data_IF_270727001881
#
_entry.id   IF_270727001881
#
_cell.length_a   1.000
_cell.length_b   1.000
_cell.length_c   1.000
_cell.angle_alpha   90.00
_cell.angle_beta   90.00
_cell.angle_gamma   90.00
#
_symmetry.space_group_name_H-M   'P 1'
#
loop_
_entity.id
_entity.type
_entity.pdbx_description
1 polymer ?
#
# COMPACT_ATOMS: atom_id res chain seq x y z
N UNK A 1 13.02 -5.19 -3.38
CA UNK A 1 12.34 -6.26 -2.21
C UNK A 1 13.26 -6.32 -1.52
N UNK A 2 14.17 -7.25 -1.16
CA UNK A 2 14.68 -7.53 0.11
C UNK A 2 14.94 -6.41 1.23
N UNK A 3 15.09 -6.03 0.59
CA UNK A 3 16.08 -4.55 1.51
C UNK A 3 14.69 -3.54 2.29
N UNK A 4 13.76 -3.00 1.46
CA UNK A 4 12.97 -2.85 2.16
C UNK A 4 12.14 -3.40 2.95
N UNK A 5 12.25 -4.60 3.22
CA UNK A 5 11.42 -5.59 3.78
C UNK A 5 12.59 -6.07 5.41
N UNK A 6 13.64 -5.95 5.05
CA UNK A 6 14.30 -5.83 6.08
C UNK A 6 15.07 -4.61 7.08
N UNK A 7 14.42 -3.50 6.42
CA UNK A 7 14.26 -2.19 7.18
C UNK A 7 13.66 -2.11 7.61
N UNK A 8 12.11 -2.45 7.34
CA UNK A 8 10.87 -2.59 7.92
C UNK A 8 10.81 -3.73 9.07
N UNK A 9 11.75 -4.85 9.14
CA UNK A 9 11.95 -6.14 9.63
C UNK A 9 12.74 -5.46 11.00
N UNK A 10 13.44 -4.56 11.01
CA UNK A 10 14.56 -4.12 11.60
C UNK A 10 14.57 -3.27 12.94
N UNK A 11 12.84 -2.52 12.75
CA UNK A 11 12.59 -2.37 13.83
C UNK A 11 11.67 -2.97 14.73
N UNK A 12 11.03 -4.23 14.21
CA UNK A 12 10.50 -4.89 15.05
C UNK A 12 10.52 -5.11 16.83
N UNK A 13 11.63 -4.64 16.90
CA UNK A 13 12.13 -4.85 18.84
C UNK A 13 11.09 -3.88 19.58
N UNK A 14 10.37 -2.92 18.48
CA UNK A 14 9.40 -1.72 19.66
C UNK A 14 7.90 -2.26 19.10
N UNK A 15 8.09 -2.93 18.19
CA UNK A 15 6.47 -2.78 17.51
C UNK A 15 5.42 -3.63 18.14
N UNK A 16 4.36 -2.81 18.32
CA UNK A 16 2.88 -4.40 18.71
C UNK A 16 2.69 -4.97 18.06
N UNK A 17 2.09 -5.97 18.29
CA UNK A 17 1.99 -7.11 17.23
C UNK A 17 0.74 -6.86 16.63
N UNK A 18 0.03 -6.02 16.71
CA UNK A 18 -0.98 -5.27 16.16
C UNK A 18 -0.24 -4.63 14.98
N UNK A 19 0.41 -3.42 15.54
CA UNK A 19 1.18 -2.94 14.35
C UNK A 19 1.66 -3.74 13.26
N UNK A 20 2.26 -4.50 13.65
CA UNK A 20 3.17 -5.37 12.88
C UNK A 20 2.51 -5.99 11.52
N UNK A 21 1.39 -6.38 12.29
CA UNK A 21 0.45 -6.99 10.79
C UNK A 21 -0.49 -5.99 10.51
N UNK A 22 -0.56 -4.77 10.64
CA UNK A 22 -1.18 -4.13 9.54
C UNK A 22 -0.37 -3.21 9.03
N UNK A 23 1.31 -3.17 9.49
CA UNK A 23 2.61 -3.03 8.15
C UNK A 23 2.16 -4.04 7.28
N UNK A 24 2.41 -5.59 7.62
CA UNK A 24 2.26 -6.50 6.52
C UNK A 24 1.08 -6.30 5.87
N UNK A 25 -0.28 -6.12 5.96
CA UNK A 25 -1.22 -6.26 5.43
C UNK A 25 -1.20 -4.82 4.00
N UNK A 26 -0.80 -3.58 5.00
CA UNK A 26 -0.37 -2.56 4.30
C UNK A 26 0.42 -2.71 3.25
N UNK A 27 1.52 -3.34 3.33
CA UNK A 27 2.81 -3.85 2.23
C UNK A 27 2.11 -5.04 1.10
N UNK A 28 1.35 -5.66 1.63
CA UNK A 28 0.66 -6.15 0.33
C UNK A 28 -0.40 -5.57 -0.25
N UNK A 29 -1.14 -5.00 0.26
CA UNK A 29 -2.25 -3.60 -0.55
C UNK A 29 -1.61 -3.38 -1.70
N UNK A 30 -0.61 -2.53 -0.90
CA UNK A 30 0.27 -1.60 -1.85
C UNK A 30 0.81 -2.15 -2.63
N UNK A 31 1.22 -3.49 -2.56
CA UNK A 31 2.21 -4.29 -3.96
C UNK A 31 1.01 -4.84 -4.77
N UNK A 32 -0.39 -5.24 -4.43
CA UNK A 32 -1.30 -5.36 -4.98
C UNK A 32 -1.63 -4.35 -6.11
N UNK A 33 -2.00 -3.59 -5.51
CA UNK A 33 -2.53 -2.30 -6.14
C UNK A 33 -1.75 -1.39 -7.13
N UNK A 34 -0.34 -1.37 -6.89
CA UNK A 34 0.60 -1.02 -7.80
C UNK A 34 0.78 -1.92 -9.24
N UNK A 35 0.05 -2.64 -9.32
CA UNK A 35 0.17 -3.63 -10.61
C UNK A 35 -1.55 -3.21 -11.17
N UNK A 36 -2.45 -1.97 -10.65
CA UNK A 36 -3.54 -1.87 -11.13
C UNK A 36 -3.32 -1.23 -11.65
N UNK A 37 -4.42 -0.99 -13.34
CA UNK A 37 -4.24 0.13 -14.06
C UNK A 37 -4.68 1.49 -13.44
N UNK A 38 -4.69 2.55 -13.51
CA UNK A 38 -5.72 3.09 -13.14
C UNK A 38 -6.18 4.14 -14.23
N UNK A 39 -5.32 4.70 -15.10
CA UNK A 39 -6.59 4.91 -16.37
C UNK A 39 -5.61 5.38 -17.48
N UNK A 40 -5.02 5.03 -18.40
CA UNK A 40 -4.40 5.41 -19.76
C UNK A 40 -5.18 5.77 -20.86
N UNK A 41 -6.15 6.98 -20.92
CA UNK A 41 -6.78 7.40 -22.04
C UNK A 41 -5.40 8.26 -22.56
N UNK A 42 -4.76 8.24 -22.96
CA UNK A 42 -4.26 8.33 -24.47
C UNK A 42 -3.41 7.70 -25.92
N UNK A 43 -4.09 7.40 -26.34
CA UNK A 43 -3.33 7.55 -27.91
C UNK A 43 -2.70 6.09 -27.78
N UNK A 44 -2.32 5.27 -27.42
CA UNK A 44 -1.99 3.35 -27.76
C UNK A 44 -0.66 3.26 -27.18
N UNK A 45 -0.25 4.35 -26.04
CA UNK A 45 1.44 4.14 -26.09
C UNK A 45 1.84 3.90 -24.53
N UNK A 46 1.13 4.46 -23.49
CA UNK A 46 1.27 4.64 -22.29
C UNK A 46 0.74 4.61 -21.39
N UNK A 47 0.31 3.31 -20.09
CA UNK A 47 -0.42 3.06 -19.03
C UNK A 47 0.12 3.39 -17.95
N UNK A 48 -0.57 4.06 -17.16
CA UNK A 48 0.23 4.59 -15.73
C UNK A 48 -0.58 3.37 -14.93
N UNK A 49 0.07 2.59 -13.99
CA UNK A 49 -0.05 1.44 -12.87
C UNK A 49 0.11 2.29 -11.89
N UNK A 50 -0.78 1.66 -10.90
CA UNK A 50 -1.06 2.41 -9.30
C UNK A 50 -2.00 3.44 -8.86
N UNK A 51 -2.59 2.66 -7.61
CA UNK A 51 -4.14 3.89 -6.81
C UNK A 51 -3.53 3.53 -5.77
N UNK A 52 -3.65 4.39 -4.89
CA UNK A 52 -4.51 5.79 -5.27
C UNK A 52 -3.04 6.49 -5.99
N UNK A 53 -1.90 6.41 -5.74
CA UNK A 53 -1.03 6.99 -6.08
C UNK A 53 0.01 6.54 -7.67
N UNK A 54 0.40 6.88 -8.63
CA UNK A 54 1.21 6.40 -9.45
C UNK A 54 1.99 5.56 -8.91
N UNK A 55 2.43 4.34 -9.41
CA UNK A 55 3.52 3.65 -9.04
C UNK A 55 4.52 3.04 -10.02
N UNK A 56 3.64 3.63 -11.44
CA UNK A 56 4.92 2.82 -12.30
C UNK A 56 4.17 3.01 -13.85
N UNK A 57 4.92 3.64 -14.79
CA UNK A 57 4.15 3.89 -16.22
C UNK A 57 4.69 2.58 -16.96
N UNK A 58 4.30 1.87 -17.61
CA UNK A 58 4.04 0.76 -18.87
C UNK A 58 3.98 1.55 -20.08
N UNK A 59 4.19 1.05 -20.76
CA UNK A 59 5.25 1.00 -22.19
C UNK A 59 5.31 -0.01 -23.29
N UNK A 60 4.37 -0.31 -24.02
CA UNK A 60 4.54 -1.52 -24.79
C UNK A 60 5.08 -3.26 -24.70
N UNK A 61 4.30 -3.68 -22.79
CA UNK A 61 5.31 -4.68 -22.77
C UNK A 61 6.33 -4.30 -21.66
N UNK A 62 6.64 -3.25 -21.25
CA UNK A 62 7.48 -3.32 -20.52
C UNK A 62 7.53 -1.59 -19.59
N UNK A 63 7.87 -1.89 -18.25
CA UNK A 63 7.38 -1.23 -17.09
C UNK A 63 9.00 0.30 -17.11
N UNK A 64 8.60 0.89 -18.44
CA UNK A 64 9.42 2.13 -18.44
C UNK A 64 9.89 2.68 -17.23
N UNK A 65 9.05 3.19 -16.28
CA UNK A 65 9.31 3.98 -14.64
C UNK A 65 8.87 3.27 -13.93
N UNK A 66 9.67 3.70 -12.81
CA UNK A 66 9.04 2.98 -11.58
C UNK A 66 9.37 4.26 -10.47
N UNK A 67 8.17 4.62 -9.94
CA UNK A 67 7.93 5.98 -8.74
C UNK A 67 7.86 5.36 -7.50
N UNK A 68 9.22 5.22 -6.85
CA UNK A 68 9.36 4.46 -5.54
C UNK A 68 8.29 5.38 -4.23
N UNK A 69 8.35 6.64 -4.83
CA UNK A 69 7.46 7.55 -4.44
C UNK A 69 6.20 7.43 -3.99
N UNK A 70 5.55 7.19 -4.76
CA UNK A 70 4.12 7.02 -5.24
C UNK A 70 3.97 5.72 -4.61
N UNK A 71 4.77 4.48 -4.24
CA UNK A 71 4.64 3.15 -4.00
C UNK A 71 4.78 3.40 -2.46
N UNK A 72 5.53 4.22 -1.73
CA UNK A 72 5.58 4.98 -0.62
C UNK A 72 4.23 5.22 0.19
N UNK A 73 3.85 6.57 -0.82
CA UNK A 73 2.68 6.88 -0.32
C UNK A 73 1.18 6.22 -0.62
N UNK A 74 1.13 5.13 -1.35
CA UNK A 74 0.07 3.95 -1.23
C UNK A 74 0.34 3.68 -0.05
N UNK A 75 1.44 2.92 0.79
CA UNK A 75 2.10 2.23 1.93
C UNK A 75 1.43 2.83 3.03
N UNK A 76 1.64 3.92 2.95
CA UNK A 76 1.04 4.69 4.00
C UNK A 76 -0.36 5.02 4.24
N UNK A 77 -1.45 5.13 2.99
CA UNK A 77 -2.64 5.04 2.96
C UNK A 77 -3.04 4.25 3.15
N UNK A 78 -3.15 2.92 2.82
CA UNK A 78 -3.37 1.71 3.18
C UNK A 78 -3.02 1.47 4.95
N UNK A 79 -2.11 1.80 5.29
CA UNK A 79 -1.98 1.65 6.59
C UNK A 79 -2.69 2.80 7.44
N UNK A 80 -2.49 3.88 7.28
CA UNK A 80 -3.68 4.71 7.70
C UNK A 80 -5.28 3.67 7.97
N UNK A 81 -5.82 3.85 6.65
CA UNK A 81 -7.13 3.24 6.04
C UNK A 81 -7.19 1.96 7.07
N UNK A 82 -6.16 1.18 7.36
CA UNK A 82 -6.53 -0.10 7.72
C UNK A 82 -6.42 -0.08 9.69
N UNK A 83 -5.95 1.35 9.68
CA UNK A 83 -5.52 1.63 11.34
C UNK A 83 -6.76 2.26 12.02
N UNK A 84 -7.34 3.29 10.74
CA UNK A 84 -8.95 3.87 10.93
C UNK A 84 -9.83 2.47 11.00
N UNK A 85 -10.45 1.59 10.44
CA UNK A 85 -11.01 0.82 10.01
C UNK A 85 -10.56 -0.20 11.49
N UNK A 86 -9.82 -0.68 12.02
CA UNK A 86 -9.62 -1.14 13.71
C UNK A 86 -9.76 -0.44 14.25
N UNK A 87 -9.95 0.35 14.67
CA UNK A 87 -10.16 1.77 15.89
C UNK A 87 -11.49 1.90 15.47
N UNK A 88 -12.60 1.91 14.32
CA UNK A 88 -13.63 2.22 14.15
C UNK A 88 -14.10 0.73 14.74
N UNK A 89 -13.99 -0.35 14.19
CA UNK A 89 -14.54 -1.36 14.95
C UNK A 89 -14.34 -2.10 16.07
N UNK A 90 -13.04 -1.59 16.64
CA UNK A 90 -13.11 -1.38 18.21
C UNK A 90 -13.89 -0.76 19.06
N UNK A 91 -14.32 0.47 18.84
CA UNK A 91 -15.21 1.00 18.59
C UNK A 91 -16.74 0.89 19.27
N UNK A 92 -17.22 -0.03 17.59
CA UNK A 92 -18.65 -0.21 17.48
C UNK A 92 -18.44 -1.38 18.62
N UNK A 93 -17.27 -2.81 18.41
CA UNK A 93 -17.73 -4.16 19.08
C UNK A 93 -17.31 -3.82 21.24
N UNK A 94 -17.19 -2.42 21.51
CA UNK A 94 -16.97 -2.13 22.63
C UNK A 94 -18.11 -1.49 23.39
N UNK A 95 -18.81 -0.83 22.21
CA UNK A 95 -20.39 -0.15 22.58
C UNK A 95 -21.35 -1.55 22.34
N UNK A 96 -21.16 -2.64 21.89
CA UNK A 96 -22.54 -3.57 21.84
C UNK A 96 -22.21 -4.43 22.93
N UNK A 97 -21.30 -4.05 24.00
CA UNK A 97 -21.21 -4.70 25.20
C UNK A 97 -22.17 -4.35 26.45
N UNK A 98 -22.14 -3.20 26.36
CA UNK A 98 -22.97 -2.49 27.47
C UNK A 98 -24.71 -2.62 26.96
#
# INVERSE_FOLDING_TARGET
MFLITYCLLRDKKRMDSTENKLYFISLIFAIVFALIPTTGLNNGEVLSLGIPAENSLYNDGEIVRFNLLGFIINFFVFYWVFKLILKVWRFLVNKSGD
#
